data_IF_143215603188
#
_entry.id   IF_143215603188
#
_cell.length_a   1.000
_cell.length_b   1.000
_cell.length_c   1.000
_cell.angle_alpha   90.00
_cell.angle_beta   90.00
_cell.angle_gamma   90.00
#
_symmetry.space_group_name_H-M   'P 1'
#
loop_
_entity.id
_entity.type
_entity.pdbx_description
1 polymer ?
#
# COMPACT_ATOMS: atom_id res chain seq x y z
N UNK A 1 28.22 35.36 12.56
CA UNK A 1 27.89 33.55 12.72
C UNK A 1 28.75 33.08 11.98
N UNK A 2 29.58 32.67 12.51
CA UNK A 2 31.26 31.55 11.77
C UNK A 2 30.36 30.61 10.84
N UNK A 3 30.67 30.59 9.61
CA UNK A 3 30.48 29.46 8.84
C UNK A 3 30.84 27.82 9.27
N UNK A 4 31.15 27.65 10.41
CA UNK A 4 32.03 26.40 10.33
C UNK A 4 30.64 25.43 10.68
N UNK A 5 31.13 24.78 9.51
CA UNK A 5 29.65 23.18 9.27
C UNK A 5 30.29 22.51 10.47
N UNK A 6 29.04 22.46 11.69
CA UNK A 6 29.18 21.52 12.53
C UNK A 6 28.39 20.03 12.57
N UNK A 7 29.03 19.18 12.12
CA UNK A 7 28.53 18.08 11.53
C UNK A 7 27.21 17.70 12.58
N UNK A 8 26.21 17.59 12.33
CA UNK A 8 25.07 17.32 13.33
C UNK A 8 25.61 15.45 13.43
N UNK A 9 24.62 15.22 14.62
CA UNK A 9 24.98 14.01 14.91
C UNK A 9 24.60 12.90 13.69
N UNK A 10 25.34 12.05 13.43
CA UNK A 10 25.15 10.87 13.15
C UNK A 10 23.96 10.14 13.55
N UNK A 11 22.41 10.16 12.60
CA UNK A 11 21.60 9.17 12.66
C UNK A 11 22.57 7.66 13.27
N UNK A 12 21.88 7.20 13.64
CA UNK A 12 22.98 5.83 14.07
C UNK A 12 21.90 4.63 13.59
N UNK A 13 21.56 4.20 12.14
CA UNK A 13 20.74 3.03 12.12
C UNK A 13 20.57 1.52 13.16
N UNK A 14 19.48 1.36 13.64
CA UNK A 14 18.97 0.40 14.15
C UNK A 14 19.65 0.40 16.17
N UNK A 15 19.91 2.18 16.17
CA UNK A 15 19.83 2.18 17.96
C UNK A 15 19.61 3.98 18.08
N UNK A 16 18.90 4.51 17.22
CA UNK A 16 18.26 5.80 16.98
C UNK A 16 17.08 5.57 16.26
N UNK A 17 15.67 5.93 16.85
CA UNK A 17 14.45 5.37 16.52
C UNK A 17 14.13 6.93 15.51
N UNK A 18 14.15 6.73 14.25
CA UNK A 18 13.87 7.53 13.22
C UNK A 18 12.51 7.34 12.67
N UNK A 19 11.34 8.03 12.77
CA UNK A 19 9.99 8.19 12.41
C UNK A 19 9.86 7.94 11.04
N UNK A 20 10.65 7.19 9.88
CA UNK A 20 10.78 7.00 8.60
C UNK A 20 10.33 5.74 8.07
N UNK A 21 9.66 4.95 8.84
CA UNK A 21 9.26 3.57 8.85
C UNK A 21 10.64 3.02 7.83
N UNK A 22 12.08 3.30 8.27
CA UNK A 22 13.11 2.51 7.94
C UNK A 22 13.86 3.25 6.59
N UNK A 23 13.17 4.15 5.78
CA UNK A 23 13.92 4.89 5.08
C UNK A 23 15.47 5.66 5.13
N UNK A 24 16.24 5.52 4.09
CA UNK A 24 17.57 5.96 4.59
C UNK A 24 17.33 7.61 3.53
N UNK A 25 18.05 8.67 3.76
CA UNK A 25 17.86 9.56 2.48
C UNK A 25 18.66 9.00 1.30
N UNK A 26 17.85 8.74 0.58
CA UNK A 26 18.28 8.47 -0.88
C UNK A 26 19.53 9.37 -1.47
N UNK A 27 19.84 10.27 -1.53
CA UNK A 27 20.55 11.44 -2.00
C UNK A 27 21.41 11.21 -0.90
N UNK A 28 21.86 10.52 0.10
CA UNK A 28 22.91 10.21 0.95
C UNK A 28 23.98 8.95 0.13
N UNK A 29 23.10 8.22 -0.84
CA UNK A 29 24.07 7.00 -1.50
C UNK A 29 24.79 7.99 -2.66
N UNK A 30 24.25 9.21 -2.79
CA UNK A 30 25.31 9.64 -4.15
C UNK A 30 26.62 9.76 -3.58
N UNK A 31 27.20 9.18 -3.90
CA UNK A 31 28.93 9.03 -3.36
C UNK A 31 29.02 10.99 -3.22
N UNK A 32 28.93 11.48 -3.99
CA UNK A 32 29.22 13.45 -3.82
C UNK A 32 28.62 14.03 -2.60
N UNK A 33 27.54 13.10 -1.87
CA UNK A 33 27.13 13.68 -0.94
C UNK A 33 27.22 13.42 0.95
N UNK A 34 28.43 12.04 0.84
CA UNK A 34 29.01 11.67 1.45
C UNK A 34 30.72 11.94 1.24
N UNK A 35 31.14 12.99 0.98
CA UNK A 35 32.73 12.94 0.32
C UNK A 35 33.65 12.29 1.17
N UNK A 36 33.77 11.24 2.17
CA UNK A 36 34.58 10.89 2.95
C UNK A 36 35.72 10.24 2.37
N UNK A 37 36.78 10.15 2.05
CA UNK A 37 37.84 9.47 1.44
C UNK A 37 37.68 9.85 -0.37
N UNK A 38 37.54 10.74 -0.55
CA UNK A 38 37.01 11.05 -2.12
C UNK A 38 38.33 12.03 -2.69
N UNK A 39 38.85 12.21 -4.06
CA UNK A 39 39.82 13.17 -3.94
C UNK A 39 38.73 13.94 -5.09
N UNK A 40 38.57 15.26 -5.25
CA UNK A 40 38.73 15.85 -6.20
C UNK A 40 38.17 15.37 -7.75
N UNK A 41 38.97 15.07 -8.04
CA UNK A 41 38.99 14.16 -9.71
C UNK A 41 38.20 12.91 -9.84
N UNK A 42 37.89 12.07 -8.60
CA UNK A 42 36.95 10.83 -8.38
C UNK A 42 35.35 11.48 -7.96
N UNK A 43 34.87 12.52 -7.22
CA UNK A 43 34.12 13.73 -6.84
C UNK A 43 33.60 14.21 -8.10
N UNK A 44 34.39 14.79 -9.03
CA UNK A 44 34.41 14.45 -10.43
C UNK A 44 33.30 14.15 -11.06
N UNK A 45 34.54 13.06 -11.74
CA UNK A 45 33.88 12.03 -12.81
C UNK A 45 32.68 11.19 -11.81
N UNK A 46 32.26 11.19 -10.57
CA UNK A 46 30.74 10.31 -10.19
C UNK A 46 29.68 11.90 -10.34
N UNK A 47 30.79 13.16 -10.49
CA UNK A 47 29.46 13.92 -10.97
C UNK A 47 29.04 14.73 -12.57
N UNK A 48 30.13 13.82 -13.20
CA UNK A 48 30.15 14.23 -14.52
C UNK A 48 28.64 13.60 -15.08
N UNK A 49 28.27 12.54 -14.87
CA UNK A 49 26.90 11.77 -15.50
C UNK A 49 25.36 13.05 -14.96
N UNK A 50 25.89 13.47 -14.23
CA UNK A 50 24.57 14.06 -13.52
C UNK A 50 24.66 15.58 -14.17
N UNK A 51 26.05 16.29 -14.02
CA UNK A 51 26.66 17.68 -14.88
C UNK A 51 26.45 18.07 -16.65
N UNK A 52 26.42 16.86 -16.48
CA UNK A 52 26.12 16.72 -17.76
C UNK A 52 24.90 17.06 -18.65
N UNK A 53 23.46 17.08 -18.16
CA UNK A 53 22.55 17.35 -18.08
C UNK A 53 21.98 18.86 -17.93
N UNK A 54 22.95 19.66 -17.75
CA UNK A 54 22.61 21.37 -17.68
C UNK A 54 22.76 21.73 -19.41
N UNK A 55 21.64 21.73 -20.26
CA UNK A 55 21.31 21.88 -21.37
C UNK A 55 21.90 23.24 -21.72
N UNK A 56 22.53 23.35 -22.93
CA UNK A 56 23.39 24.44 -23.98
C UNK A 56 22.50 25.01 -24.70
N UNK A 57 21.35 23.95 -25.06
CA UNK A 57 21.03 24.03 -26.64
C UNK A 57 18.89 23.21 -26.59
N UNK A 58 19.11 23.05 -27.79
CA UNK A 58 17.71 22.04 -28.10
C UNK A 58 17.51 20.72 -28.08
N UNK A 59 16.56 19.95 -27.13
CA UNK A 59 16.45 18.98 -26.32
C UNK A 59 15.70 18.17 -27.31
N UNK A 60 15.60 16.38 -27.88
CA UNK A 60 14.86 15.70 -28.31
C UNK A 60 14.57 14.80 -27.12
N UNK A 61 13.51 13.93 -27.35
CA UNK A 61 13.34 12.71 -26.18
C UNK A 61 14.28 12.18 -25.67
N UNK A 62 15.06 11.43 -26.61
CA UNK A 62 16.53 11.22 -25.76
C UNK A 62 17.68 11.57 -25.02
N UNK A 63 17.19 12.94 -25.28
CA UNK A 63 17.64 14.16 -24.02
C UNK A 63 17.42 14.14 -22.75
N UNK A 64 16.19 13.59 -22.51
CA UNK A 64 15.48 14.10 -21.55
C UNK A 64 16.77 13.40 -20.06
N UNK A 65 17.87 14.16 -19.29
CA UNK A 65 18.65 13.72 -18.65
C UNK A 65 18.14 14.05 -17.17
N UNK A 66 16.83 13.93 -16.71
CA UNK A 66 16.84 13.79 -15.25
C UNK A 66 17.65 13.01 -14.73
N UNK A 67 17.91 13.92 -12.82
CA UNK A 67 18.84 12.80 -12.10
C UNK A 67 18.79 11.77 -11.58
N UNK A 68 18.22 10.91 -12.87
CA UNK A 68 16.87 9.46 -12.44
C UNK A 68 17.91 8.52 -13.31
N UNK A 69 17.72 7.28 -12.56
CA UNK A 69 18.57 5.90 -12.94
C UNK A 69 17.82 5.57 -13.65
N UNK A 70 17.31 5.95 -14.91
CA UNK A 70 16.31 6.14 -16.05
C UNK A 70 15.16 4.90 -16.41
N UNK A 71 14.84 4.74 -15.02
CA UNK A 71 13.29 3.62 -15.03
C UNK A 71 12.04 4.34 -15.22
N UNK A 72 12.09 5.58 -15.84
CA UNK A 72 10.66 6.17 -16.00
C UNK A 72 10.29 5.41 -17.43
N UNK A 73 8.95 5.47 -17.14
CA UNK A 73 8.51 4.69 -18.44
C UNK A 73 7.07 5.22 -18.50
N UNK A 74 6.22 5.25 -19.82
CA UNK A 74 5.07 6.00 -19.74
C UNK A 74 3.91 5.07 -20.91
N UNK A 75 2.96 4.39 -20.87
CA UNK A 75 2.29 3.54 -21.96
C UNK A 75 1.13 4.06 -21.81
N UNK A 76 0.30 3.91 -22.55
CA UNK A 76 -1.09 4.63 -22.92
C UNK A 76 -1.74 3.73 -24.26
N UNK A 77 -2.38 2.30 -23.48
CA UNK A 77 -3.08 2.02 -25.32
C UNK A 77 -4.26 1.91 -24.72
N UNK A 78 -5.26 1.73 -26.02
CA UNK A 78 -6.58 2.36 -25.89
C UNK A 78 -7.22 0.96 -27.34
N UNK A 79 -8.57 0.30 -27.02
CA UNK A 79 -9.35 -0.47 -27.93
C UNK A 79 -10.32 -0.16 -27.89
N UNK A 80 -10.95 -0.02 -28.78
CA UNK A 80 -12.11 0.52 -28.55
C UNK A 80 -13.20 -0.52 -30.18
N UNK A 81 -14.48 -0.89 -30.19
CA UNK A 81 -15.31 -1.51 -30.98
C UNK A 81 -16.66 -0.45 -30.92
N UNK A 82 -17.57 0.16 -32.08
CA UNK A 82 -18.45 0.64 -31.93
C UNK A 82 -19.47 -0.35 -33.13
N UNK A 83 -20.73 -0.46 -32.40
CA UNK A 83 -21.44 -0.96 -33.48
C UNK A 83 -22.78 -0.40 -34.08
N UNK A 84 -23.24 0.04 -35.24
CA UNK A 84 -24.49 0.64 -35.25
C UNK A 84 -25.64 -0.54 -36.33
N UNK A 85 -26.72 -0.25 -35.40
CA UNK A 85 -27.62 -1.40 -36.49
C UNK A 85 -28.89 -0.44 -36.70
N UNK A 86 -29.29 0.23 -37.92
CA UNK A 86 -30.72 1.09 -38.09
C UNK A 86 -31.55 0.09 -38.86
N UNK A 87 -32.90 0.06 -38.44
CA UNK A 87 -33.99 -0.76 -38.83
C UNK A 87 -34.98 0.37 -39.24
N UNK A 88 -35.40 1.04 -40.25
CA UNK A 88 -36.84 0.90 -40.54
C UNK A 88 -38.31 0.02 -40.40
N UNK A 89 -38.75 0.53 -39.37
CA UNK A 89 -39.84 -0.84 -39.18
C UNK A 89 -40.80 -0.51 -40.09
N UNK A 90 -41.47 0.83 -40.49
CA UNK A 90 -42.12 1.61 -41.51
C UNK A 90 -41.31 2.37 -41.94
N UNK A 91 -42.24 3.46 -42.81
CA UNK A 91 -42.04 4.62 -43.22
C UNK A 91 -42.09 5.75 -42.18
N UNK A 92 -42.49 5.42 -41.42
CA UNK A 92 -42.89 7.13 -40.09
C UNK A 92 -41.95 6.10 -38.75
N UNK A 93 -41.15 5.38 -38.66
CA UNK A 93 -40.29 4.59 -37.51
C UNK A 93 -39.08 3.66 -37.97
N UNK A 94 -38.49 4.97 -37.33
CA UNK A 94 -37.16 4.16 -37.34
C UNK A 94 -36.57 3.80 -36.34
N UNK A 95 -35.85 2.66 -36.20
CA UNK A 95 -35.38 2.13 -34.80
C UNK A 95 -33.94 1.64 -35.23
N UNK A 96 -32.67 2.36 -33.54
CA UNK A 96 -31.46 2.21 -34.30
C UNK A 96 -30.67 1.64 -32.92
N UNK A 97 -30.49 0.79 -33.30
CA UNK A 97 -29.77 0.48 -31.72
C UNK A 97 -27.86 0.54 -31.75
N UNK A 98 -27.38 1.48 -31.08
CA UNK A 98 -26.04 1.92 -31.02
C UNK A 98 -25.17 0.43 -29.84
N UNK A 99 -24.22 0.05 -29.92
CA UNK A 99 -23.37 -0.16 -29.17
C UNK A 99 -21.78 0.54 -28.95
N UNK A 100 -21.35 0.46 -28.26
CA UNK A 100 -19.75 0.91 -27.74
C UNK A 100 -19.29 -0.19 -26.50
N UNK A 101 -17.70 -0.06 -26.95
CA UNK A 101 -16.98 -0.67 -26.01
C UNK A 101 -15.74 -0.25 -26.08
N UNK A 102 -15.51 0.16 -25.22
CA UNK A 102 -13.94 0.63 -24.74
C UNK A 102 -13.27 0.18 -23.86
N UNK A 103 -11.97 -0.53 -24.37
CA UNK A 103 -10.73 -0.61 -22.75
C UNK A 103 -9.88 0.08 -23.59
N UNK A 104 -9.22 0.92 -21.66
CA UNK A 104 -8.12 1.67 -21.72
C UNK A 104 -6.94 1.43 -21.00
N UNK A 105 -5.79 1.38 -21.24
CA UNK A 105 -4.74 1.05 -20.21
C UNK A 105 -3.50 2.34 -19.91
N UNK A 106 -3.35 2.62 -18.97
CA UNK A 106 -2.32 3.54 -18.84
C UNK A 106 -1.84 3.36 -18.25
N UNK A 107 0.02 3.04 -17.89
CA UNK A 107 0.93 2.53 -17.50
C UNK A 107 1.82 3.30 -16.93
N UNK A 108 2.83 3.94 -15.47
CA UNK A 108 3.28 4.51 -15.59
C UNK A 108 4.38 4.46 -14.76
N UNK A 109 5.83 3.77 -14.89
CA UNK A 109 7.04 3.78 -13.83
C UNK A 109 6.90 5.47 -13.74
N UNK A 110 7.81 5.89 -12.32
CA UNK A 110 8.26 7.02 -12.26
C UNK A 110 9.29 6.69 -10.97
N UNK A 111 10.42 7.54 -10.75
CA UNK A 111 11.22 7.30 -10.07
C UNK A 111 11.18 8.22 -9.19
N UNK A 112 10.40 7.33 -7.85
CA UNK A 112 9.97 8.31 -6.89
C UNK A 112 10.76 8.78 -5.84
N UNK A 113 12.30 8.49 -5.84
CA UNK A 113 13.80 9.37 -5.02
C UNK A 113 14.16 10.48 -5.78
N UNK A 114 13.66 10.89 -6.96
CA UNK A 114 14.36 11.99 -7.61
C UNK A 114 15.66 11.74 -7.71
N UNK A 115 16.28 10.73 -7.73
CA UNK A 115 18.01 11.01 -7.38
C UNK A 115 18.83 9.64 -8.55
N UNK A 116 19.73 9.09 -8.64
CA UNK A 116 20.04 7.76 -9.07
C UNK A 116 20.38 7.09 -8.30
N UNK A 117 19.96 7.15 -7.13
CA UNK A 117 20.86 6.04 -5.98
C UNK A 117 20.93 4.60 -6.74
N UNK A 118 21.83 3.92 -6.02
CA UNK A 118 21.70 2.64 -6.30
C UNK A 118 22.04 1.61 -5.31
N UNK A 119 21.52 2.24 -4.31
CA UNK A 119 21.43 1.78 -2.94
C UNK A 119 20.62 1.29 -2.17
N UNK A 120 19.72 2.58 -2.32
CA UNK A 120 17.94 2.81 -2.05
C UNK A 120 17.51 3.48 -3.49
N UNK A 121 16.69 2.91 -3.89
CA UNK A 121 15.90 2.87 -5.14
C UNK A 121 15.13 2.27 -5.13
N UNK A 122 13.67 3.90 -4.88
CA UNK A 122 12.44 2.89 -4.90
C UNK A 122 11.56 3.57 -6.25
N UNK A 123 10.84 3.07 -7.08
CA UNK A 123 10.23 3.06 -7.78
C UNK A 123 8.35 3.60 -7.78
N UNK A 124 7.58 3.87 -8.31
CA UNK A 124 6.27 4.09 -8.07
C UNK A 124 5.84 4.01 -9.69
N UNK A 125 5.36 2.55 -9.52
CA UNK A 125 4.24 1.90 -11.01
C UNK A 125 3.05 2.33 -10.45
N UNK A 126 2.21 3.40 -11.32
CA UNK A 126 0.73 3.29 -11.70
C UNK A 126 0.16 2.62 -12.68
N UNK A 127 -0.78 1.83 -12.89
CA UNK A 127 -1.73 1.55 -13.77
C UNK A 127 -3.31 1.66 -13.40
N UNK A 128 -3.67 2.40 -14.66
CA UNK A 128 -5.30 2.45 -14.63
C UNK A 128 -5.80 1.37 -16.04
N UNK A 129 -7.01 0.57 -15.76
CA UNK A 129 -7.32 0.00 -16.88
C UNK A 129 -9.44 0.58 -16.58
N UNK A 130 -9.22 0.51 -17.61
CA UNK A 130 -10.86 1.07 -17.51
C UNK A 130 -11.69 0.38 -18.77
N UNK A 131 -12.75 -0.17 -18.37
CA UNK A 131 -13.50 -0.99 -19.52
C UNK A 131 -15.29 -0.54 -19.34
N UNK A 132 -15.36 0.21 -20.78
CA UNK A 132 -16.77 0.91 -20.47
C UNK A 132 -17.41 0.10 -22.03
N UNK A 133 -18.44 -0.64 -21.42
CA UNK A 133 -19.65 -0.98 -22.01
C UNK A 133 -20.85 0.28 -22.44
N UNK A 134 -21.36 -0.07 -23.24
CA UNK A 134 -23.19 1.46 -23.53
C UNK A 134 -23.49 0.50 -24.43
N UNK A 135 -25.09 0.49 -24.02
CA UNK A 135 -25.97 0.33 -25.01
C UNK A 135 -27.32 0.91 -25.28
N UNK A 136 -27.61 1.30 -26.63
CA UNK A 136 -28.43 2.33 -26.94
C UNK A 136 -29.19 1.91 -28.12
N UNK A 137 -31.09 1.62 -27.65
CA UNK A 137 -32.02 1.70 -28.18
C UNK A 137 -32.62 2.86 -28.25
N UNK A 138 -32.91 3.60 -29.57
CA UNK A 138 -33.31 4.81 -30.01
C UNK A 138 -34.65 4.76 -31.23
N UNK A 139 -35.41 5.27 -30.79
CA UNK A 139 -36.60 5.27 -31.76
C UNK A 139 -36.74 6.70 -32.43
N UNK A 140 -37.25 6.86 -33.66
CA UNK A 140 -37.38 8.02 -34.24
C UNK A 140 -38.87 7.70 -34.83
N UNK A 141 -39.80 8.22 -34.50
CA UNK A 141 -41.23 8.33 -34.89
C UNK A 141 -41.73 9.50 -35.33
N UNK A 142 -41.90 9.95 -36.81
CA UNK A 142 -42.89 10.98 -37.06
C UNK A 142 -44.17 10.41 -37.16
N UNK A 143 -44.84 11.61 -36.49
CA UNK A 143 -46.50 11.08 -36.18
C UNK A 143 -47.29 11.78 -37.45
N UNK A 144 -46.59 12.85 -38.45
CA UNK A 144 -46.96 13.49 -39.45
C UNK A 144 -46.11 14.63 -39.76
N UNK A 145 -46.25 15.46 -40.68
CA UNK A 145 -45.33 16.29 -41.22
C UNK A 145 -45.06 17.58 -39.99
N UNK A 146 -45.85 17.33 -39.10
CA UNK A 146 -45.76 18.47 -37.96
C UNK A 146 -45.06 17.97 -36.75
N UNK A 147 -45.05 16.69 -36.54
CA UNK A 147 -44.66 16.53 -35.04
C UNK A 147 -43.92 14.83 -35.20
N UNK A 148 -42.64 15.11 -34.66
CA UNK A 148 -41.98 13.78 -34.61
C UNK A 148 -41.39 13.80 -32.96
N UNK A 149 -41.39 12.49 -32.71
CA UNK A 149 -40.87 11.68 -31.29
C UNK A 149 -39.61 11.44 -31.38
N UNK A 150 -38.39 11.48 -30.35
CA UNK A 150 -37.30 10.71 -30.15
C UNK A 150 -37.36 10.05 -28.99
N UNK A 151 -37.53 8.83 -28.66
CA UNK A 151 -37.76 7.91 -27.60
C UNK A 151 -35.89 7.27 -27.60
N UNK A 152 -35.83 7.12 -26.33
CA UNK A 152 -34.27 5.76 -26.28
C UNK A 152 -34.16 5.47 -24.59
N UNK A 153 -33.54 4.26 -24.77
CA UNK A 153 -33.43 3.83 -23.31
C UNK A 153 -31.72 3.30 -23.69
N UNK A 154 -31.14 3.65 -22.46
CA UNK A 154 -29.61 3.34 -22.46
C UNK A 154 -29.05 2.66 -21.38
N UNK A 155 -28.44 1.78 -21.25
CA UNK A 155 -27.40 1.17 -20.27
C UNK A 155 -26.25 1.23 -20.59
N UNK A 156 -25.51 1.54 -19.50
CA UNK A 156 -24.00 1.94 -19.67
C UNK A 156 -23.14 1.20 -18.39
N UNK A 157 -22.41 0.10 -18.59
CA UNK A 157 -21.38 -0.32 -17.56
C UNK A 157 -19.75 0.39 -17.03
N UNK A 158 -19.54 0.34 -16.60
CA UNK A 158 -17.97 1.00 -16.35
C UNK A 158 -17.06 -0.19 -15.23
N UNK A 159 -16.27 -0.44 -15.11
CA UNK A 159 -15.27 -1.26 -14.50
C UNK A 159 -14.11 -0.39 -14.29
N UNK A 160 -13.27 0.43 -13.60
CA UNK A 160 -12.13 1.10 -13.51
C UNK A 160 -11.43 0.71 -12.54
N UNK A 161 -10.24 -0.09 -12.77
CA UNK A 161 -9.23 -0.65 -11.74
C UNK A 161 -7.98 0.70 -11.94
N UNK A 162 -7.97 0.82 -10.59
CA UNK A 162 -6.60 1.55 -10.37
C UNK A 162 -5.52 0.79 -9.54
N UNK A 163 -4.12 0.23 -9.67
CA UNK A 163 -3.03 0.13 -9.43
C UNK A 163 -2.05 1.25 -9.31
N UNK A 164 -1.30 1.45 -7.79
CA UNK A 164 0.08 1.58 -7.32
C UNK A 164 1.03 1.00 -6.78
N UNK A 165 1.85 1.25 -6.76
CA UNK A 165 3.35 0.06 -6.61
C UNK A 165 4.08 0.68 -6.15
N UNK A 166 4.96 0.29 -5.18
CA UNK A 166 6.12 1.31 -4.45
C UNK A 166 7.12 0.07 -4.26
N UNK A 167 8.26 -0.04 -4.95
CA UNK A 167 8.72 -1.43 -4.94
C UNK A 167 10.19 -0.84 -5.12
N UNK A 168 11.18 -1.55 -4.54
CA UNK A 168 12.23 -1.49 -4.54
C UNK A 168 13.29 -1.77 -6.13
N UNK A 169 14.09 -1.02 -6.73
CA UNK A 169 14.37 -1.31 -8.05
C UNK A 169 15.85 -1.83 -8.00
N UNK A 170 16.79 -1.87 -6.56
CA UNK A 170 18.21 -1.90 -7.17
C UNK A 170 18.06 -3.49 -5.35
N UNK A 171 16.90 -4.17 -5.38
CA UNK A 171 16.70 -5.37 -4.51
C UNK A 171 17.00 -5.02 -3.04
N UNK A 172 16.77 -4.26 -2.12
CA UNK A 172 16.99 -3.71 -0.67
C UNK A 172 16.75 -5.10 -0.33
N UNK A 173 17.36 -5.77 0.18
CA UNK A 173 17.50 -6.75 0.97
C UNK A 173 16.36 -7.13 1.97
N UNK A 174 16.26 -5.86 2.56
CA UNK A 174 15.48 -5.42 3.92
C UNK A 174 13.98 -5.95 3.32
N UNK A 175 13.52 -5.87 1.69
CA UNK A 175 12.61 -6.36 1.64
C UNK A 175 12.68 -7.46 0.72
N UNK A 176 13.24 -7.62 -0.14
CA UNK A 176 13.67 -8.61 -0.54
C UNK A 176 13.66 -10.32 0.32
N UNK A 177 14.34 -10.30 1.44
CA UNK A 177 14.56 -11.54 2.12
C UNK A 177 13.48 -11.41 2.76
N UNK A 178 13.39 -12.82 3.13
CA UNK A 178 12.52 -13.24 4.49
C UNK A 178 13.36 -12.34 5.50
N UNK A 179 12.12 -11.86 6.88
CA UNK A 179 12.94 -11.80 7.84
C UNK A 179 13.39 -13.00 9.06
N UNK A 180 15.07 -13.18 9.28
CA UNK A 180 14.76 -13.85 10.14
C UNK A 180 15.21 -13.90 11.60
N UNK A 181 14.34 -14.01 12.37
CA UNK A 181 13.91 -13.99 13.59
C UNK A 181 14.46 -14.48 14.42
N UNK A 182 15.96 -14.20 15.72
CA UNK A 182 16.28 -14.98 16.26
C UNK A 182 16.54 -14.35 17.88
N UNK A 183 15.23 -13.80 17.78
CA UNK A 183 15.65 -13.06 19.09
C UNK A 183 14.47 -14.13 20.25
N UNK A 184 14.32 -14.28 21.09
CA UNK A 184 14.14 -15.29 22.37
C UNK A 184 13.42 -14.23 23.47
N UNK A 185 12.39 -14.99 23.78
CA UNK A 185 11.86 -14.16 25.33
C UNK A 185 12.27 -14.59 25.98
N UNK A 186 13.05 -13.73 27.37
CA UNK A 186 13.66 -14.34 28.08
C UNK A 186 11.97 -14.63 29.45
N UNK A 187 12.50 -15.43 30.51
CA UNK A 187 11.34 -16.49 31.30
C UNK A 187 11.28 -14.80 32.28
N UNK A 188 11.77 -13.60 33.09
CA UNK A 188 11.39 -12.42 32.89
C UNK A 188 10.56 -11.37 32.40
N UNK A 189 10.76 -11.36 31.02
CA UNK A 189 9.85 -10.77 30.13
C UNK A 189 9.04 -12.00 29.77
N UNK A 190 8.41 -12.98 29.60
CA UNK A 190 7.71 -13.55 29.62
C UNK A 190 6.22 -13.40 30.84
N UNK A 191 7.14 -13.16 32.14
CA UNK A 191 6.40 -13.19 33.24
C UNK A 191 5.23 -11.80 32.96
N UNK A 192 6.20 -10.51 32.59
CA UNK A 192 5.95 -9.36 32.79
C UNK A 192 4.82 -9.51 31.13
N UNK A 193 5.45 -9.39 30.34
CA UNK A 193 4.24 -9.98 28.80
C UNK A 193 2.58 -10.56 29.13
N UNK A 194 3.26 -12.10 29.92
CA UNK A 194 1.74 -12.76 30.53
C UNK A 194 1.17 -11.56 31.71
N UNK A 195 1.38 -10.69 32.58
CA UNK A 195 0.79 -10.12 33.98
C UNK A 195 1.19 -10.94 34.98
N UNK A 196 1.94 -11.40 34.88
CA UNK A 196 2.24 -12.17 36.36
C UNK A 196 3.16 -11.80 36.99
N UNK A 197 2.31 -11.21 38.34
CA UNK A 197 2.47 -10.18 39.59
C UNK A 197 3.59 -10.86 40.58
N UNK A 198 5.24 -10.09 40.42
CA UNK A 198 5.77 -10.63 41.27
C UNK A 198 5.55 -10.50 42.86
N UNK A 199 4.53 -10.20 43.18
CA UNK A 199 4.61 -9.27 44.81
C UNK A 199 3.14 -10.34 44.89
N UNK A 200 2.91 -11.24 44.06
CA UNK A 200 1.86 -11.87 44.27
C UNK A 200 1.76 -13.38 45.84
N UNK A 201 0.83 -12.42 46.86
CA UNK A 201 0.53 -13.36 47.37
C UNK A 201 -0.75 -14.38 48.03
N UNK A 202 -0.67 -15.56 47.75
CA UNK A 202 -1.78 -16.49 47.71
C UNK A 202 -2.29 -16.55 49.26
N UNK A 203 -1.66 -16.02 50.20
CA UNK A 203 -2.30 -16.01 51.47
C UNK A 203 -3.75 -15.23 52.00
N UNK A 204 -3.66 -13.71 51.01
CA UNK A 204 -4.27 -12.45 51.12
C UNK A 204 -5.10 -11.95 49.94
N UNK A 205 -4.99 -13.28 48.81
CA UNK A 205 -6.04 -12.78 47.75
C UNK A 205 -7.18 -13.91 47.61
N UNK A 206 -8.32 -13.03 46.95
CA UNK A 206 -9.23 -14.31 46.45
C UNK A 206 -8.99 -15.66 45.35
N UNK A 207 -10.44 -16.23 45.96
CA UNK A 207 -9.91 -17.50 44.69
C UNK A 207 -9.90 -17.04 43.56
N UNK A 208 -10.26 -15.87 42.89
CA UNK A 208 -10.42 -15.60 41.26
C UNK A 208 -9.23 -14.59 40.81
N UNK A 209 -8.07 -14.24 41.87
CA UNK A 209 -6.92 -13.42 42.02
C UNK A 209 -5.92 -14.61 41.84
N UNK A 210 -6.03 -15.54 42.69
CA UNK A 210 -5.09 -17.18 42.49
C UNK A 210 -5.48 -17.64 41.09
N UNK A 211 -6.59 -17.86 40.40
CA UNK A 211 -7.27 -18.74 39.20
C UNK A 211 -6.44 -17.68 38.17
N UNK A 212 -6.46 -16.12 37.91
CA UNK A 212 -6.18 -15.12 37.55
C UNK A 212 -4.47 -15.56 36.88
N UNK A 213 -3.11 -15.46 38.48
CA UNK A 213 -2.46 -15.52 38.78
C UNK A 213 -1.73 -17.03 38.30
N UNK A 214 -2.78 -17.87 38.06
CA UNK A 214 -1.92 -18.94 37.63
C UNK A 214 -2.27 -19.40 36.08
N UNK A 215 -3.10 -18.63 35.43
CA UNK A 215 -3.51 -18.55 33.70
C UNK A 215 -2.30 -17.42 33.71
N UNK A 216 -1.96 -16.29 34.14
CA UNK A 216 -0.54 -15.32 33.64
C UNK A 216 0.59 -16.37 33.61
N UNK A 217 0.81 -17.44 34.65
CA UNK A 217 2.03 -18.17 35.10
C UNK A 217 1.86 -19.38 34.03
N UNK A 218 0.62 -19.55 34.10
CA UNK A 218 0.78 -21.02 32.66
C UNK A 218 0.98 -20.17 31.04
N UNK A 219 0.46 -19.35 31.33
CA UNK A 219 0.82 -18.40 29.84
C UNK A 219 2.20 -17.69 29.90
N UNK A 220 2.88 -17.34 30.15
CA UNK A 220 4.51 -16.72 30.66
C UNK A 220 5.10 -18.19 30.40
N UNK A 221 4.67 -19.42 30.83
CA UNK A 221 5.39 -20.87 30.65
C UNK A 221 5.33 -21.01 29.00
N UNK A 222 3.97 -21.18 28.96
CA UNK A 222 3.70 -21.07 27.19
C UNK A 222 4.48 -19.83 25.77
N UNK A 223 4.61 -18.60 26.64
CA UNK A 223 5.29 -17.70 25.55
C UNK A 223 6.88 -18.12 25.90
N UNK A 224 7.59 -18.31 26.67
CA UNK A 224 8.85 -18.69 26.69
C UNK A 224 9.36 -18.32 25.76
N UNK A 225 10.60 -18.15 25.57
CA UNK A 225 11.50 -18.47 24.16
C UNK A 225 11.05 -18.29 22.57
N UNK A 226 9.35 -17.70 22.69
CA UNK A 226 9.34 -17.53 21.85
C UNK A 226 9.79 -16.10 20.80
N UNK A 227 10.38 -16.45 19.80
CA UNK A 227 10.94 -15.14 18.83
C UNK A 227 10.02 -13.94 18.68
N UNK A 228 10.25 -12.27 18.90
CA UNK A 228 9.42 -11.50 18.66
C UNK A 228 8.14 -11.62 17.43
N UNK A 229 8.64 -12.20 16.25
CA UNK A 229 7.43 -12.37 15.42
C UNK A 229 6.86 -13.00 15.56
N UNK A 230 6.91 -13.84 16.31
CA UNK A 230 6.01 -15.29 16.40
C UNK A 230 4.98 -14.84 17.71
N UNK A 231 5.69 -13.62 19.08
CA UNK A 231 4.85 -13.33 19.96
C UNK A 231 3.48 -12.32 19.28
N UNK A 232 3.93 -11.86 17.81
CA UNK A 232 3.31 -10.64 17.23
C UNK A 232 2.72 -11.00 16.45
N UNK A 233 2.90 -12.29 16.05
CA UNK A 233 1.94 -12.51 14.74
C UNK A 233 1.21 -13.93 14.35
N UNK A 234 1.97 -14.79 15.42
CA UNK A 234 1.68 -16.25 15.41
C UNK A 234 0.76 -16.96 16.12
N UNK A 235 -0.21 -15.83 16.69
CA UNK A 235 -1.62 -16.35 17.33
C UNK A 235 -2.83 -16.51 16.33
N UNK A 236 -2.81 -18.21 16.69
CA UNK A 236 -4.40 -18.98 16.50
C UNK A 236 -4.40 -19.31 14.72
N UNK A 237 -3.45 -20.51 14.62
CA UNK A 237 -3.54 -21.50 13.70
C UNK A 237 -3.39 -21.04 12.46
N UNK A 238 -2.77 -20.18 12.07
CA UNK A 238 -2.56 -20.01 10.25
C UNK A 238 -1.44 -20.41 10.45
N UNK A 239 -1.23 -21.12 9.27
CA UNK A 239 0.15 -21.99 8.89
C UNK A 239 1.13 -20.73 8.59
N UNK A 240 2.65 -21.13 9.48
CA UNK A 240 3.08 -20.00 9.06
C UNK A 240 4.09 -19.47 7.17
N UNK A 241 3.11 -20.39 6.60
CA UNK A 241 3.88 -20.10 5.48
C UNK A 241 3.50 -19.35 4.52
N UNK A 242 2.08 -18.57 4.54
CA UNK A 242 1.83 -17.46 3.42
C UNK A 242 1.85 -16.10 4.53
N UNK A 243 2.98 -15.29 3.82
CA UNK A 243 2.51 -13.48 3.73
C UNK A 243 1.36 -13.23 3.38
N UNK A 244 0.40 -12.33 4.24
CA UNK A 244 -0.89 -11.45 3.26
C UNK A 244 -0.32 -10.95 2.24
N UNK A 245 -1.10 -10.59 1.61
CA UNK A 245 -1.38 -9.68 0.43
C UNK A 245 -2.21 -8.86 0.10
N UNK A 246 -2.17 -8.17 -0.87
CA UNK A 246 -2.85 -6.87 -1.54
C UNK A 246 -4.43 -7.50 -0.97
N UNK A 247 -4.78 -8.65 -1.08
CA UNK A 247 -6.28 -8.87 -1.21
C UNK A 247 -6.64 -9.96 -0.14
N UNK A 248 -5.86 -10.31 1.04
CA UNK A 248 -5.61 -11.38 2.00
C UNK A 248 -6.72 -10.46 2.86
N UNK A 249 -7.34 -9.36 3.18
CA UNK A 249 -8.23 -9.00 4.24
C UNK A 249 -9.51 -8.59 3.07
N UNK A 250 -9.57 -8.91 1.86
CA UNK A 250 -10.48 -8.36 1.49
C UNK A 250 -11.31 -10.16 0.40
N UNK A 251 -10.41 -10.99 0.41
CA UNK A 251 -11.01 -12.60 0.66
C UNK A 251 -11.35 -13.06 1.88
N UNK A 252 -10.99 -12.68 3.35
CA UNK A 252 -11.74 -12.71 4.77
C UNK A 252 -12.92 -11.79 4.72
N UNK A 253 -13.63 -11.47 3.82
CA UNK A 253 -14.52 -10.75 3.99
C UNK A 253 -15.76 -10.94 2.83
N UNK A 254 -14.52 -11.97 1.76
CA UNK A 254 -15.79 -12.43 1.11
C UNK A 254 -15.82 -14.15 1.16
N UNK A 255 -15.79 -14.18 2.57
CA UNK A 255 -15.53 -16.43 3.24
C UNK A 255 -16.93 -16.37 3.62
N UNK A 256 -17.28 -17.61 3.99
CA UNK A 256 -18.60 -17.63 4.36
C UNK A 256 -19.13 -16.98 5.57
N UNK A 257 -18.75 -16.66 6.70
CA UNK A 257 -18.61 -16.06 7.95
C UNK A 257 -17.49 -14.43 7.72
N UNK A 258 -18.13 -13.52 7.18
CA UNK A 258 -17.41 -12.25 7.20
C UNK A 258 -17.81 -11.81 8.57
N UNK A 259 -16.75 -10.53 9.49
CA UNK A 259 -16.90 -9.91 10.37
C UNK A 259 -17.98 -8.60 9.62
N UNK A 260 -18.71 -8.48 10.66
CA UNK A 260 -19.33 -6.98 10.24
C UNK A 260 -18.85 -6.46 9.90
N UNK A 261 -17.50 -6.13 10.25
CA UNK A 261 -16.54 -4.85 9.23
C UNK A 261 -16.78 -5.14 8.28
N UNK A 262 -16.90 -5.86 7.77
CA UNK A 262 -16.69 -5.78 5.96
C UNK A 262 -18.07 -5.77 5.24
N UNK A 263 -18.94 -5.26 6.20
CA UNK A 263 -20.27 -3.88 5.39
C UNK A 263 -20.21 -2.93 4.84
N UNK A 264 -20.56 -2.55 3.82
CA UNK A 264 -19.82 -1.46 3.02
C UNK A 264 -20.14 -0.50 4.41
N UNK A 265 -19.11 0.64 4.04
CA UNK A 265 -19.27 1.91 4.73
C UNK A 265 -19.75 1.81 6.59
N UNK A 266 -19.25 0.26 6.99
CA UNK A 266 -19.63 -0.13 8.18
C UNK A 266 -19.26 0.79 9.35
N UNK A 267 -18.23 1.59 9.01
CA UNK A 267 -17.16 2.39 10.15
C UNK A 267 -17.88 3.88 10.28
N UNK A 268 -19.03 4.41 9.32
CA UNK A 268 -19.66 5.83 8.70
C UNK A 268 -20.64 5.44 10.29
N UNK A 269 -21.16 4.12 10.09
CA UNK A 269 -22.50 4.47 11.08
C UNK A 269 -22.57 3.85 12.62
N UNK A 270 -20.73 3.58 13.19
CA UNK A 270 -20.57 2.76 14.22
C UNK A 270 -18.89 3.46 14.69
N UNK A 271 -18.61 4.33 14.55
CA UNK A 271 -17.23 5.11 14.87
C UNK A 271 -17.61 6.47 15.42
N UNK A 272 -17.99 7.06 16.57
CA UNK A 272 -17.42 8.05 16.93
C UNK A 272 -16.20 8.85 17.62
N UNK A 273 -15.21 7.26 18.11
CA UNK A 273 -14.25 7.49 18.92
C UNK A 273 -13.09 6.96 17.66
N UNK A 274 -11.89 6.89 17.80
CA UNK A 274 -10.80 6.76 17.57
C UNK A 274 -10.69 4.97 17.50
N UNK A 275 -10.73 4.45 18.68
CA UNK A 275 -10.81 3.06 18.55
C UNK A 275 -11.94 2.51 18.05
N UNK A 276 -13.49 3.05 17.99
CA UNK A 276 -14.32 2.27 16.95
C UNK A 276 -14.09 2.18 15.63
N UNK A 277 -13.18 3.77 15.10
CA UNK A 277 -12.77 3.38 13.94
C UNK A 277 -11.73 2.53 13.49
N UNK A 278 -10.83 2.38 14.48
CA UNK A 278 -9.79 1.05 14.65
C UNK A 278 -10.18 -0.48 14.91
N UNK A 279 -11.22 -0.78 15.04
CA UNK A 279 -12.28 -1.40 15.04
C UNK A 279 -12.86 -1.69 14.08
N UNK A 280 -13.27 -0.55 13.07
CA UNK A 280 -13.96 -1.18 11.91
C UNK A 280 -13.57 -0.85 11.09
N UNK A 281 -11.99 -1.29 10.93
CA UNK A 281 -11.08 -1.40 10.06
C UNK A 281 -10.84 -3.43 9.82
N UNK A 282 -10.98 -3.32 8.38
CA UNK A 282 -11.12 -4.60 7.96
C UNK A 282 -9.10 -4.87 7.79
N UNK A 283 -8.85 -5.42 8.53
CA UNK A 283 -7.07 -5.62 8.94
C UNK A 283 -6.75 -7.27 8.98
N UNK A 284 -5.53 -7.30 8.26
CA UNK A 284 -4.41 -8.56 8.22
C UNK A 284 -3.13 -8.40 8.87
N UNK A 285 -2.77 -8.93 9.43
CA UNK A 285 -1.21 -8.87 9.15
C UNK A 285 -0.27 -10.38 9.91
N UNK A 286 1.08 -10.49 8.91
CA UNK A 286 1.69 -11.50 8.93
C UNK A 286 3.19 -10.89 8.96
N UNK A 287 4.09 -12.13 9.76
CA UNK A 287 5.13 -11.72 9.83
C UNK A 287 6.12 -11.02 8.53
N UNK A 288 7.04 -10.93 7.95
CA UNK A 288 7.28 -10.66 6.84
C UNK A 288 8.26 -11.68 6.02
N UNK A 289 8.01 -11.92 4.94
CA UNK A 289 8.67 -13.28 4.85
C UNK A 289 9.29 -13.01 3.74
N UNK A 290 9.81 -11.53 2.93
CA UNK A 290 10.09 -11.04 1.85
C UNK A 290 9.58 -11.01 0.67
N UNK A 291 9.63 -10.21 -0.65
CA UNK A 291 9.31 -10.40 -1.80
C UNK A 291 10.38 -10.99 -2.49
N UNK A 292 10.92 -12.18 -2.80
CA UNK A 292 11.91 -12.19 -4.13
C UNK A 292 11.16 -12.02 -5.87
N UNK A 293 10.27 -11.81 -5.97
CA UNK A 293 9.51 -11.71 -6.94
C UNK A 293 8.80 -12.63 -7.73
N UNK A 294 9.16 -13.54 -6.68
CA UNK A 294 8.37 -15.68 -6.97
C UNK A 294 6.70 -15.35 -6.87
N UNK A 295 6.44 -14.55 -5.73
CA UNK A 295 5.24 -13.82 -5.39
C UNK A 295 4.14 -13.47 -6.47
N UNK A 296 3.79 -13.82 -7.40
CA UNK A 296 1.71 -13.41 -8.50
C UNK A 296 1.65 -12.43 -7.99
N UNK A 297 0.94 -12.89 -6.59
CA UNK A 297 0.09 -12.41 -5.60
C UNK A 297 0.47 -10.62 -5.12
N UNK A 298 1.66 -10.46 -5.25
CA UNK A 298 2.07 -9.25 -4.98
C UNK A 298 2.47 -8.44 -6.65
N UNK A 299 2.19 -8.91 -7.62
CA UNK A 299 2.27 -8.61 -8.82
C UNK A 299 1.43 -7.89 -9.59
N UNK A 300 1.48 -6.50 -10.69
CA UNK A 300 0.77 -5.49 -11.07
C UNK A 300 0.10 -6.64 -11.96
N UNK A 301 -1.16 -6.28 -11.65
CA UNK A 301 -2.12 -7.28 -12.77
C UNK A 301 -1.57 -6.50 -14.04
N UNK A 302 -0.91 -7.02 -15.50
CA UNK A 302 -0.94 -6.30 -16.56
C UNK A 302 0.26 -5.77 -16.65
N UNK A 303 0.79 -5.90 -15.46
CA UNK A 303 2.41 -4.26 -14.86
C UNK A 303 3.61 -5.17 -15.35
N UNK A 304 4.53 -4.69 -14.62
CA UNK A 304 5.90 -5.61 -14.29
C UNK A 304 5.54 -6.24 -13.36
N UNK A 305 6.26 -7.51 -13.56
CA UNK A 305 6.86 -8.15 -12.23
C UNK A 305 7.70 -7.57 -11.45
N UNK A 306 7.53 -7.22 -10.14
CA UNK A 306 8.09 -6.19 -9.09
C UNK A 306 8.90 -6.98 -7.85
N UNK A 307 9.72 -6.99 -7.97
CA UNK A 307 10.84 -7.47 -6.44
C UNK A 307 10.58 -6.43 -5.26
N UNK A 308 10.96 -6.66 -4.14
CA UNK A 308 11.36 -5.83 -3.04
C UNK A 308 10.03 -4.78 -3.06
N UNK A 309 9.03 -5.24 -2.76
CA UNK A 309 7.34 -4.46 -2.33
C UNK A 309 7.65 -4.22 -1.53
N UNK A 310 7.47 -2.43 -1.04
CA UNK A 310 7.34 -2.08 0.14
C UNK A 310 5.56 -1.62 -0.08
N UNK A 311 4.73 -1.07 -0.68
CA UNK A 311 3.60 -0.30 -0.77
C UNK A 311 2.80 -1.00 -2.24
N UNK A 312 1.44 -1.82 -1.91
CA UNK A 312 0.61 -2.16 -3.25
C UNK A 312 -0.73 -1.07 -2.71
N UNK A 313 -1.59 -0.75 -3.64
CA UNK A 313 -2.62 -0.13 -3.41
C UNK A 313 -3.53 0.18 -4.24
N UNK A 314 -4.39 -0.75 -4.34
CA UNK A 314 -5.52 -1.24 -5.56
C UNK A 314 -7.09 -0.26 -5.30
N UNK A 315 -7.57 0.33 -5.91
CA UNK A 315 -8.88 0.75 -5.89
C UNK A 315 -9.59 0.19 -7.01
N UNK A 316 -11.12 -0.25 -6.93
CA UNK A 316 -11.78 -0.47 -8.20
C UNK A 316 -12.98 0.53 -8.30
N UNK A 317 -13.65 0.87 -9.17
CA UNK A 317 -15.28 1.46 -9.28
C UNK A 317 -15.52 0.70 -10.56
N UNK A 318 -16.63 0.45 -9.97
CA UNK A 318 -18.01 0.01 -10.58
C UNK A 318 -19.17 1.19 -11.17
N UNK A 319 -19.38 1.39 -12.33
CA UNK A 319 -20.56 2.12 -12.24
C UNK A 319 -21.53 1.24 -13.30
N UNK A 320 -22.54 1.60 -12.96
CA UNK A 320 -23.80 0.73 -13.42
C UNK A 320 -25.19 1.95 -13.66
N UNK A 321 -25.39 2.63 -14.98
CA UNK A 321 -25.64 3.68 -15.45
C UNK A 321 -27.07 3.45 -16.25
N UNK A 322 -28.52 3.54 -16.09
CA UNK A 322 -29.66 4.11 -16.72
C UNK A 322 -30.20 4.68 -17.57
N UNK A 323 -30.54 4.90 -18.15
CA UNK A 323 -31.29 6.23 -18.72
C UNK A 323 -32.75 5.74 -19.77
N UNK A 324 -33.48 6.29 -19.26
CA UNK A 324 -34.95 6.51 -20.17
C UNK A 324 -35.56 7.93 -20.36
N UNK A 325 -35.64 8.38 -22.01
CA UNK A 325 -36.41 9.95 -22.29
C UNK A 325 -37.18 9.47 -23.24
N UNK A 326 -37.82 10.98 -23.49
CA UNK A 326 -38.13 10.63 -24.98
C UNK A 326 -38.47 12.33 -25.34
N UNK A 327 -38.59 12.73 -26.22
CA UNK A 327 -38.42 14.02 -26.81
C UNK A 327 -39.34 14.26 -28.20
N UNK A 328 -40.71 15.13 -27.91
CA UNK A 328 -41.42 15.48 -28.52
C UNK A 328 -40.86 17.02 -29.85
N UNK A 329 -41.01 17.15 -31.03
CA UNK A 329 -40.89 18.16 -31.70
C UNK A 329 -42.34 18.60 -32.28
N UNK A 330 -42.84 19.54 -31.84
CA UNK A 330 -44.40 20.22 -32.86
C UNK A 330 -43.80 21.66 -33.30
N UNK A 331 -43.87 21.20 -34.94
CA UNK A 331 -44.29 22.22 -35.10
C UNK A 331 -45.22 23.08 -35.90
N UNK A 332 -45.90 24.00 -35.28
CA UNK A 332 -47.22 24.40 -34.92
C UNK A 332 -47.80 25.60 -36.12
N UNK A 333 -46.65 26.10 -36.39
CA UNK A 333 -46.37 27.50 -37.58
C UNK A 333 -45.16 27.13 -38.53
N UNK A 334 -45.21 27.92 -39.63
CA UNK A 334 -43.84 28.10 -40.46
C UNK A 334 -42.72 28.35 -39.74
N UNK A 335 -43.03 28.93 -38.73
CA UNK A 335 -42.26 29.71 -38.03
C UNK A 335 -41.99 29.16 -36.71
N UNK A 336 -42.64 29.08 -35.90
CA UNK A 336 -42.87 28.23 -34.54
C UNK A 336 -42.45 26.63 -34.42
N UNK A 337 -41.68 26.35 -34.13
CA UNK A 337 -41.80 24.97 -33.22
C UNK A 337 -41.68 24.97 -31.40
N UNK A 338 -41.85 23.85 -30.90
CA UNK A 338 -41.84 23.53 -29.53
C UNK A 338 -40.86 22.59 -29.18
N UNK A 339 -39.82 22.53 -28.50
CA UNK A 339 -39.52 20.70 -27.96
C UNK A 339 -39.91 20.19 -26.61
N UNK A 340 -40.06 19.94 -26.86
CA UNK A 340 -40.63 19.26 -25.16
C UNK A 340 -40.02 17.47 -24.85
N UNK A 341 -39.54 17.11 -23.87
CA UNK A 341 -39.21 16.18 -23.25
C UNK A 341 -39.04 15.65 -21.89
N UNK A 342 -38.94 14.43 -21.33
CA UNK A 342 -38.92 14.13 -20.20
C UNK A 342 -37.87 12.73 -20.39
N UNK A 343 -37.15 12.98 -19.17
CA UNK A 343 -35.99 12.17 -19.09
C UNK A 343 -35.86 11.60 -17.65
N UNK A 344 -35.67 10.10 -17.57
CA UNK A 344 -35.06 9.47 -16.34
C UNK A 344 -34.17 8.64 -16.11
N UNK A 345 -32.76 9.01 -15.27
CA UNK A 345 -31.82 8.43 -15.27
C UNK A 345 -31.41 7.87 -13.85
N UNK A 346 -31.11 6.67 -13.52
CA UNK A 346 -30.16 6.47 -12.25
C UNK A 346 -28.87 5.77 -12.79
N UNK A 347 -28.22 6.21 -11.98
CA UNK A 347 -26.58 6.16 -12.07
C UNK A 347 -26.09 5.45 -10.05
N UNK A 348 -25.50 4.13 -10.64
CA UNK A 348 -24.80 3.60 -9.02
C UNK A 348 -23.82 3.51 -9.38
N UNK A 349 -22.61 4.05 -8.29
CA UNK A 349 -21.38 4.05 -8.44
C UNK A 349 -21.14 3.51 -7.14
N UNK A 350 -19.91 2.23 -7.16
CA UNK A 350 -19.68 1.41 -6.25
C UNK A 350 -18.03 1.22 -6.46
N UNK A 351 -17.21 1.22 -5.09
CA UNK A 351 -16.28 1.62 -4.86
C UNK A 351 -15.40 0.43 -3.62
N UNK A 352 -14.19 0.20 -3.78
CA UNK A 352 -13.79 -0.37 -2.71
C UNK A 352 -11.89 -0.33 -3.21
N UNK A 353 -11.48 -0.31 -1.73
CA UNK A 353 -9.85 0.35 -1.44
C UNK A 353 -9.07 -1.36 -0.94
N UNK A 354 -8.05 -1.68 -1.26
CA UNK A 354 -7.35 -2.54 -0.76
C UNK A 354 -5.57 -1.76 -0.67
N UNK A 355 -5.36 -2.25 0.48
CA UNK A 355 -3.62 -1.77 0.79
C UNK A 355 -2.93 -2.84 1.44
N UNK A 356 -2.00 -3.00 0.59
CA UNK A 356 -1.05 -4.11 1.40
C UNK A 356 0.54 -3.10 1.59
N UNK A 357 1.19 -3.43 2.31
CA UNK A 357 2.55 -2.14 2.87
C UNK A 357 3.13 -3.61 3.90
N UNK A 358 4.56 -3.63 3.39
CA UNK A 358 5.83 -3.79 4.47
C UNK A 358 5.53 -2.23 5.30
N UNK A 359 5.91 -3.05 6.77
CA UNK A 359 5.54 -2.27 8.15
C UNK A 359 6.48 -3.20 8.87
N UNK A 360 6.99 -1.86 10.21
CA UNK A 360 7.91 -2.71 11.36
C UNK A 360 7.13 -2.12 12.58
N UNK A 361 6.93 -3.01 13.77
CA UNK A 361 5.99 -2.71 14.92
C UNK A 361 6.39 -1.58 15.20
N UNK A 362 7.03 -0.55 14.91
CA UNK A 362 7.50 0.63 15.50
C UNK A 362 8.28 0.19 17.11
N UNK A 363 9.18 0.91 16.60
CA UNK A 363 10.55 0.86 18.20
C UNK A 363 10.07 2.20 19.02
N UNK A 364 8.89 2.92 19.47
CA UNK A 364 8.70 3.94 20.32
C UNK A 364 9.64 4.00 21.68
N UNK A 365 10.48 4.77 22.00
CA UNK A 365 11.10 4.65 22.93
C UNK A 365 11.13 4.71 23.92
N UNK A 366 11.05 3.75 24.51
CA UNK A 366 11.07 3.67 26.36
C UNK A 366 12.24 3.24 26.87
N UNK A 367 13.13 3.87 27.00
CA UNK A 367 13.75 3.20 28.30
C UNK A 367 13.19 2.47 29.46
N UNK A 368 13.41 1.37 29.83
CA UNK A 368 12.52 0.65 30.65
C UNK A 368 12.21 1.48 31.98
N UNK A 369 11.76 2.29 32.35
CA UNK A 369 10.80 2.76 33.69
C UNK A 369 10.81 1.27 34.29
N UNK A 370 11.92 0.90 35.04
CA UNK A 370 11.41 0.12 35.81
C UNK A 370 10.03 0.50 37.16
N UNK A 371 9.78 1.90 36.96
CA UNK A 371 8.85 2.37 37.49
C UNK A 371 7.15 2.73 37.25
N UNK A 372 6.91 1.93 35.98
CA UNK A 372 5.98 1.44 35.92
C UNK A 372 4.08 2.74 35.36
N UNK A 373 5.00 3.47 34.59
CA UNK A 373 3.69 5.19 34.03
C UNK A 373 4.24 4.65 32.69
N UNK A 374 4.88 4.71 31.75
CA UNK A 374 5.37 4.74 30.60
C UNK A 374 5.14 3.13 29.47
N UNK A 375 4.29 4.18 28.53
CA UNK A 375 3.86 3.13 27.51
C UNK A 375 5.50 1.92 26.99
N UNK A 376 5.19 1.19 27.34
CA UNK A 376 6.46 -0.01 27.34
C UNK A 376 6.38 -0.68 25.61
N UNK A 377 7.11 0.00 25.18
CA UNK A 377 7.45 -0.58 23.25
C UNK A 377 7.33 -2.20 23.31
N UNK A 378 6.71 -2.54 22.49
CA UNK A 378 6.64 -4.14 21.96
C UNK A 378 8.61 -4.75 22.07
N UNK A 379 8.80 -4.25 21.66
CA UNK A 379 10.37 -4.62 21.42
C UNK A 379 11.30 -4.65 22.73
N UNK A 380 10.99 -3.55 23.73
CA UNK A 380 11.75 -3.74 25.48
C UNK A 380 11.49 -4.96 26.06
N UNK A 381 10.42 -6.59 25.82
CA UNK A 381 10.39 -7.32 25.76
C UNK A 381 12.12 -8.09 24.71
N UNK A 382 12.32 -7.52 23.97
CA UNK A 382 13.76 -8.30 23.68
C UNK A 382 14.98 -7.09 23.30
N UNK A 383 14.88 -6.41 24.18
CA UNK A 383 16.15 -5.69 24.38
C UNK A 383 15.94 -4.66 23.83
N UNK A 384 14.87 -4.12 23.20
CA UNK A 384 14.77 -2.91 22.57
C UNK A 384 15.55 -2.82 21.11
N UNK A 385 15.46 -2.06 20.14
CA UNK A 385 15.65 -2.15 18.81
C UNK A 385 17.33 -2.71 18.62
N UNK A 386 18.07 -2.28 19.51
CA UNK A 386 19.63 -2.45 19.10
C UNK A 386 20.04 -3.65 19.89
N UNK A 387 19.11 -4.20 20.54
CA UNK A 387 18.98 -5.92 21.23
C UNK A 387 18.31 -6.79 19.72
N UNK A 388 17.49 -6.62 19.39
CA UNK A 388 16.71 -6.91 18.13
C UNK A 388 17.66 -6.82 16.90
N UNK A 389 18.32 -6.17 16.76
CA UNK A 389 19.47 -5.61 15.38
C UNK A 389 20.86 -6.52 15.98
N UNK A 390 21.60 -6.55 16.88
CA UNK A 390 22.06 -7.43 17.74
C UNK A 390 21.97 -8.34 17.32
N UNK A 391 20.97 -9.15 17.73
CA UNK A 391 20.97 -10.97 17.50
C UNK A 391 20.62 -11.45 16.20
N UNK A 392 19.82 -10.41 15.48
CA UNK A 392 19.46 -10.56 13.96
C UNK A 392 20.78 -10.39 13.06
N UNK A 393 21.61 -10.21 13.30
CA UNK A 393 22.82 -9.41 12.54
C UNK A 393 22.26 -8.24 11.77
N UNK A 394 21.89 -7.66 12.56
CA UNK A 394 21.51 -5.95 12.17
C UNK A 394 22.96 -5.05 12.12
N UNK A 395 23.97 -5.67 12.64
CA UNK A 395 24.90 -4.93 13.15
C UNK A 395 26.63 -5.70 12.75
N UNK A 396 27.63 -5.47 12.09
CA UNK A 396 28.48 -5.98 11.80
C UNK A 396 29.39 -6.84 13.15
N UNK A 397 30.11 -7.79 13.48
CA UNK A 397 30.46 -8.39 14.70
C UNK A 397 31.97 -7.81 14.58
N UNK A 398 32.43 -7.26 16.12
CA UNK A 398 34.06 -6.93 16.17
C UNK A 398 35.05 -8.63 16.09
N UNK A 399 35.71 -9.21 15.21
CA UNK A 399 36.44 -10.08 15.10
C UNK A 399 37.13 -10.23 16.62
N UNK A 400 37.52 -9.32 17.65
CA UNK A 400 38.08 -9.08 18.50
C UNK A 400 37.62 -9.45 19.49
N UNK A 401 36.27 -9.37 19.67
CA UNK A 401 35.19 -9.23 21.16
C UNK A 401 34.06 -9.88 21.01
N UNK A 402 33.75 -9.92 19.85
CA UNK A 402 32.58 -11.00 19.34
C UNK A 402 30.98 -9.85 19.71
N UNK A 403 31.47 -8.77 19.65
CA UNK A 403 30.37 -8.33 20.35
C UNK A 403 29.99 -6.90 18.95
N UNK A 404 28.66 -6.93 18.69
CA UNK A 404 28.11 -5.64 17.75
C UNK A 404 28.69 -4.78 18.17
N UNK A 405 29.25 -4.38 16.99
CA UNK A 405 29.70 -2.74 16.26
C UNK A 405 28.22 -1.74 15.84
N UNK A 406 27.94 -1.40 16.86
CA UNK A 406 26.57 -0.93 17.05
C UNK A 406 26.92 0.88 15.72
N UNK A 407 27.40 1.23 15.42
CA UNK A 407 27.90 2.02 14.55
C UNK A 407 28.06 1.47 13.23
N UNK A 408 28.14 0.27 12.69
CA UNK A 408 28.52 -0.32 11.61
C UNK A 408 27.26 -1.59 11.15
N UNK A 409 26.14 -0.52 10.62
CA UNK A 409 24.94 -2.00 10.40
C UNK A 409 25.34 -2.41 9.34
N UNK A 410 24.29 -3.84 8.83
CA UNK A 410 24.42 -4.35 7.74
C UNK A 410 22.95 -4.36 6.70
N UNK A 411 22.54 -4.89 5.43
CA UNK A 411 21.68 -3.97 4.83
C UNK A 411 20.44 -5.06 5.55
N UNK A 412 21.01 -6.00 6.70
CA UNK A 412 19.46 -6.60 7.47
C UNK A 412 19.07 -5.36 8.31
N UNK A 413 20.00 -4.49 9.30
CA UNK A 413 19.23 -3.70 9.99
C UNK A 413 18.08 -3.03 9.82
N UNK A 414 16.97 -3.27 10.89
CA UNK A 414 15.69 -2.52 10.48
C UNK A 414 15.65 -1.37 11.75
N UNK A 415 14.69 -0.50 10.90
CA UNK A 415 15.12 0.93 11.59
C UNK A 415 13.84 1.27 12.61
N UNK A 416 12.57 0.43 12.66
CA UNK A 416 11.50 0.62 13.34
C UNK A 416 10.41 -0.78 13.61
N UNK A 417 11.85 -1.27 13.57
CA UNK A 417 11.11 -2.99 14.32
C UNK A 417 11.25 -4.27 14.01
N UNK A 418 10.37 -5.05 14.03
CA UNK A 418 10.21 -6.56 13.64
C UNK A 418 9.22 -6.13 12.25
N UNK A 419 9.59 -6.85 11.16
CA UNK A 419 8.98 -6.50 9.88
C UNK A 419 8.08 -7.42 9.83
N UNK A 420 7.17 -6.81 9.25
CA UNK A 420 5.71 -7.28 9.32
C UNK A 420 5.11 -6.60 7.86
N UNK A 421 3.95 -7.78 7.39
CA UNK A 421 3.09 -7.54 6.18
C UNK A 421 1.62 -7.22 7.00
N UNK A 422 0.90 -5.97 5.98
CA UNK A 422 0.04 -5.54 6.53
C UNK A 422 -0.84 -5.62 5.46
N UNK A 423 -2.41 -5.83 5.33
CA UNK A 423 -3.61 -6.29 4.50
C UNK A 423 -4.69 -5.14 5.15
N UNK A 424 -4.87 -4.07 3.84
CA UNK A 424 -6.67 -3.64 4.60
C UNK A 424 -7.49 -3.16 3.23
N UNK A 425 -8.76 -4.02 3.45
CA UNK A 425 -9.53 -3.58 2.88
C UNK A 425 -10.70 -2.74 3.50
N UNK A 426 -11.33 -2.14 2.47
CA UNK A 426 -11.88 -1.19 2.73
C UNK A 426 -13.56 -1.26 1.20
N UNK A 427 -14.56 -1.78 1.90
CA UNK A 427 -15.78 -2.55 1.06
C UNK A 427 -16.85 -1.19 0.71
#
# INVERSE_FOLDING_TARGET
>A
MTGALVEAQANRPGLDFGAFDGYQNAAASLQTFNNDGLTGPQVDALAAPYNNCVFPGEINGSDLCAATNGLNREQFDQDGTQFSFAWNLTEDVELRYLFGYNELTYQRTTDDDNTASRVHDRQFYVNHEAQYSSHEVQAFVDVNDEISFTSGIFFYDATIDQRGDFYSSVDEARMRDAYVDNTSLSPGAADIAAGVDPNFDPGTATPEEIAAQAVAVGTAAAITGLNAQTLAFGAAGVVPSLMVNLYSAKNSCMGPNPSPTCARNYSVGHSTTEDERNAALNLQTSGWFGDDGSNSELDAAHGPSTSATDLLYATQTKRDAFAVYTQGVWEFAESFSVTAGVRYARDEVTAEENLFRYSETGARPGFVDLAGDGDQGFLALYGGLSGVNAVNGGFEIDPGTGLPLYDQPTQKATNGGIPFALSVYRP
#
